data_IF_368864177361
#
_entry.id   IF_368864177361
#
_cell.length_a   1.000
_cell.length_b   1.000
_cell.length_c   1.000
_cell.angle_alpha   90.00
_cell.angle_beta   90.00
_cell.angle_gamma   90.00
#
_symmetry.space_group_name_H-M   'P 1'
#
loop_
_entity.id
_entity.type
_entity.pdbx_description
1 polymer ?
#
# COMPACT_ATOMS: atom_id res chain seq x y z
N UNK A 1 13.45 -8.89 -14.60
CA UNK A 1 12.19 -9.37 -14.13
C UNK A 1 10.95 -8.54 -14.47
N UNK A 2 9.63 -8.94 -14.38
CA UNK A 2 8.47 -8.20 -15.10
C UNK A 2 8.39 -7.61 -13.10
N UNK A 3 7.81 -6.12 -13.27
CA UNK A 3 7.61 -5.09 -12.07
C UNK A 3 6.33 -6.23 -11.44
N UNK A 4 5.46 -6.68 -12.17
CA UNK A 4 4.25 -7.17 -11.22
C UNK A 4 4.82 -8.28 -10.49
N UNK A 5 5.80 -9.03 -11.16
CA UNK A 5 6.10 -9.93 -10.45
C UNK A 5 7.34 -9.90 -8.77
N UNK A 6 7.96 -8.76 -9.27
CA UNK A 6 8.61 -7.96 -8.26
C UNK A 6 7.87 -7.50 -7.33
N UNK A 7 6.80 -7.37 -7.26
CA UNK A 7 6.02 -6.06 -6.63
C UNK A 7 4.89 -7.34 -5.88
N UNK A 8 4.74 -8.40 -6.49
CA UNK A 8 4.31 -9.50 -5.89
C UNK A 8 4.90 -10.32 -4.56
N UNK A 9 6.50 -9.97 -5.23
CA UNK A 9 7.31 -10.78 -4.10
C UNK A 9 7.40 -9.71 -2.93
N UNK A 10 7.55 -8.60 -2.79
CA UNK A 10 7.40 -7.55 -1.98
C UNK A 10 6.28 -7.80 -0.83
N UNK A 11 5.13 -7.96 -1.72
CA UNK A 11 4.01 -8.21 -0.82
C UNK A 11 3.91 -9.47 -0.17
N UNK A 12 4.25 -10.71 -0.70
CA UNK A 12 4.56 -11.45 -0.19
C UNK A 12 5.96 -11.72 1.35
N UNK A 13 6.47 -11.39 1.11
CA UNK A 13 7.89 -11.08 2.17
C UNK A 13 6.99 -10.26 3.46
N UNK A 14 5.98 -8.98 3.08
CA UNK A 14 5.14 -8.52 4.13
C UNK A 14 4.57 -9.50 5.08
N UNK A 15 3.79 -9.92 4.10
CA UNK A 15 2.80 -11.44 5.09
C UNK A 15 3.36 -12.47 5.73
N UNK A 16 5.09 -12.38 5.48
CA UNK A 16 5.84 -13.64 6.37
C UNK A 16 5.96 -12.78 7.10
N UNK A 17 6.29 -11.34 7.37
CA UNK A 17 6.81 -10.41 8.06
C UNK A 17 6.00 -10.44 9.52
N UNK A 18 4.36 -10.30 9.04
CA UNK A 18 3.45 -9.80 9.48
C UNK A 18 2.37 -10.95 9.00
N UNK A 19 1.90 -11.77 10.06
CA UNK A 19 1.48 -12.97 9.70
C UNK A 19 -0.36 -12.86 9.89
N UNK A 20 -0.79 -11.38 11.13
CA UNK A 20 -1.98 -10.60 10.74
C UNK A 20 -2.18 -10.23 9.87
N UNK A 21 -1.18 -9.91 8.92
CA UNK A 21 -1.97 -9.23 7.53
C UNK A 21 -2.84 -10.11 6.92
N UNK A 22 -3.90 -9.81 6.29
CA UNK A 22 -4.76 -11.10 5.40
C UNK A 22 -4.84 -10.61 4.35
N UNK A 23 -4.62 -9.69 3.63
CA UNK A 23 -4.90 -9.10 2.44
C UNK A 23 -4.04 -8.12 2.21
N UNK A 24 -3.52 -7.60 0.62
CA UNK A 24 -2.46 -6.63 0.52
C UNK A 24 -3.29 -6.35 -1.23
N UNK A 25 -2.87 -5.56 -1.45
CA UNK A 25 -3.21 -4.58 -3.06
C UNK A 25 -2.57 -3.85 -3.17
N UNK A 26 -1.62 -3.82 -4.21
CA UNK A 26 -0.87 -2.45 -5.30
C UNK A 26 -1.13 -2.06 -5.87
N UNK A 27 -1.37 -0.77 -6.36
CA UNK A 27 -2.33 -0.12 -7.49
C UNK A 27 -1.60 1.42 -7.56
N UNK A 28 -2.07 1.48 -9.04
CA UNK A 28 -1.82 2.85 -9.50
C UNK A 28 -2.36 3.86 -8.85
N UNK A 29 -1.78 4.76 -8.81
CA UNK A 29 -2.75 6.22 -8.08
C UNK A 29 -3.58 6.37 -9.35
N UNK A 30 -4.05 5.71 -10.51
CA UNK A 30 -5.01 6.25 -11.29
C UNK A 30 -6.20 4.79 -10.57
N UNK A 31 -6.13 3.85 -10.06
CA UNK A 31 -6.42 2.98 -9.57
C UNK A 31 -6.49 1.55 -10.20
N UNK A 32 -5.45 1.80 -11.08
CA UNK A 32 -5.26 0.02 -11.71
C UNK A 32 -4.63 -0.67 -10.75
N UNK A 33 -5.06 -1.82 -10.44
CA UNK A 33 -4.52 -3.21 -9.87
C UNK A 33 -3.11 -3.60 -10.27
N UNK A 34 -1.75 -3.35 -9.83
CA UNK A 34 -0.54 -3.87 -10.36
C UNK A 34 -1.07 -5.51 -10.11
N UNK A 35 -0.78 -5.90 -8.72
CA UNK A 35 -0.90 -6.74 -8.23
C UNK A 35 -1.98 -7.06 -6.68
N UNK A 36 -2.14 -8.12 -5.94
CA UNK A 36 -2.71 -8.22 -5.56
C UNK A 36 -3.68 -9.61 -4.52
N UNK A 37 -3.20 -9.71 -3.58
CA UNK A 37 -3.50 -11.30 -2.95
C UNK A 37 -5.17 -11.00 -2.21
N UNK A 38 -5.91 -10.53 -3.22
CA UNK A 38 -7.38 -10.47 -2.57
C UNK A 38 -8.12 -11.49 -3.31
N UNK A 39 -8.94 -12.10 -3.10
CA UNK A 39 -9.93 -13.33 -3.56
C UNK A 39 -11.04 -12.35 -4.68
N UNK A 40 -11.24 -11.43 -4.35
CA UNK A 40 -12.40 -10.59 -4.74
C UNK A 40 -12.20 -9.08 -4.02
N UNK A 41 -13.17 -8.46 -5.10
CA UNK A 41 -13.48 -6.85 -4.66
C UNK A 41 -12.28 -5.98 -5.22
N UNK A 42 -11.08 -6.63 -5.97
CA UNK A 42 -9.75 -6.00 -6.13
C UNK A 42 -9.59 -4.83 -6.59
N UNK A 43 -10.51 -4.85 -7.92
CA UNK A 43 -10.77 -3.20 -8.72
C UNK A 43 -10.95 -2.43 -7.63
N UNK A 44 -12.42 -2.44 -6.64
CA UNK A 44 -13.23 -1.74 -5.73
C UNK A 44 -12.22 -1.24 -5.34
N UNK A 45 -11.60 -1.82 -4.28
CA UNK A 45 -10.51 -1.81 -3.32
C UNK A 45 -9.08 -0.85 -3.78
N UNK A 46 -8.86 -1.29 -5.26
CA UNK A 46 -7.76 -0.33 -5.63
C UNK A 46 -8.69 0.71 -6.21
N UNK A 47 -9.51 1.40 -6.78
CA UNK A 47 -10.08 2.63 -6.87
C UNK A 47 -10.29 3.58 -5.53
N UNK A 48 -10.73 2.52 -4.12
CA UNK A 48 -11.33 3.28 -3.63
C UNK A 48 -9.56 3.91 -2.74
N UNK A 49 -8.63 2.96 -2.38
CA UNK A 49 -7.16 3.02 -2.27
C UNK A 49 -6.46 4.93 -3.08
N UNK A 50 -6.75 4.33 -4.62
CA UNK A 50 -6.45 5.32 -4.96
C UNK A 50 -7.15 7.00 -4.80
N UNK A 51 -7.90 7.13 -4.06
CA UNK A 51 -8.84 7.92 -3.72
C UNK A 51 -8.88 8.59 -2.60
N UNK A 52 -8.48 7.63 -1.71
CA UNK A 52 -7.99 8.19 -0.34
C UNK A 52 -6.77 8.68 -0.59
N UNK A 53 -6.24 8.23 -1.32
CA UNK A 53 -4.79 8.37 -0.81
C UNK A 53 -4.78 9.86 -1.51
N UNK A 54 -5.29 10.31 -2.80
CA UNK A 54 -5.28 11.65 -2.92
C UNK A 54 -5.77 12.85 -1.99
N UNK A 55 -7.30 12.47 -1.29
CA UNK A 55 -7.91 12.71 -0.22
C UNK A 55 -6.85 13.05 0.98
N UNK A 56 -6.21 12.44 1.39
CA UNK A 56 -4.83 12.32 2.00
C UNK A 56 -4.00 13.12 1.57
N UNK A 57 -3.27 13.24 0.32
CA UNK A 57 -2.27 13.76 0.30
C UNK A 57 -3.05 15.61 0.24
N UNK A 58 -4.21 15.42 -0.15
CA UNK A 58 -4.75 17.11 -0.13
C UNK A 58 -4.52 17.48 0.88
N UNK A 59 -5.09 16.67 2.26
CA UNK A 59 -5.41 16.76 3.78
C UNK A 59 -4.34 17.52 4.26
N UNK A 60 -2.74 16.54 4.19
CA UNK A 60 -1.78 17.05 5.00
C UNK A 60 -1.10 18.20 4.33
N UNK A 61 -1.23 18.53 2.79
CA UNK A 61 -1.11 19.49 2.33
C UNK A 61 -1.66 21.06 2.77
N UNK A 62 -2.65 20.58 3.00
CA UNK A 62 -3.71 22.18 3.25
C UNK A 62 -3.69 22.27 4.72
N UNK A 63 -3.18 21.14 5.91
CA UNK A 63 -3.29 21.45 7.15
C UNK A 63 -2.04 21.60 7.28
N UNK A 64 -1.07 21.34 6.67
CA UNK A 64 0.46 22.24 7.05
C UNK A 64 1.20 20.78 7.49
N UNK A 65 0.94 19.88 7.05
CA UNK A 65 1.44 18.98 7.61
C UNK A 65 2.73 17.90 7.28
N UNK A 66 2.71 18.27 5.73
CA UNK A 66 4.43 18.06 5.17
C UNK A 66 3.65 16.90 4.10
N UNK A 67 4.80 16.16 3.65
CA UNK A 67 4.27 14.91 2.56
C UNK A 67 3.46 13.61 3.63
N UNK A 68 2.74 13.28 2.92
CA UNK A 68 2.00 12.71 2.80
C UNK A 68 2.63 10.98 3.57
N UNK A 69 2.19 10.26 4.50
CA UNK A 69 3.57 8.97 4.98
C UNK A 69 2.64 7.83 4.40
N UNK A 70 1.07 7.91 5.63
CA UNK A 70 0.22 6.61 5.87
C UNK A 70 -1.29 7.52 6.31
N UNK A 71 -2.07 6.30 5.69
CA UNK A 71 -3.21 6.56 5.99
C UNK A 71 -4.20 5.21 6.87
N UNK A 72 -4.49 5.14 8.15
CA UNK A 72 -4.80 3.99 9.17
C UNK A 72 -6.39 4.34 9.21
N UNK A 73 -6.67 2.53 8.82
CA UNK A 73 -8.27 2.93 8.70
C UNK A 73 -8.59 1.58 9.80
N UNK A 74 -9.43 1.64 10.86
CA UNK A 74 -9.84 0.74 11.98
C UNK A 74 -11.09 1.04 11.86
N UNK A 75 -11.31 -0.62 11.71
CA UNK A 75 -12.94 -1.60 11.76
C UNK A 75 -12.76 -2.06 13.02
N UNK A 76 -13.91 -2.66 13.68
CA UNK A 76 -14.30 -3.11 14.45
C UNK A 76 -13.66 -4.26 13.99
N UNK A 77 -13.33 -5.14 13.04
CA UNK A 77 -12.72 -6.26 12.86
C UNK A 77 -11.76 -6.27 12.08
N UNK A 78 -10.84 -5.36 12.38
CA UNK A 78 -9.52 -5.27 11.30
C UNK A 78 -9.21 -3.72 11.20
N UNK A 79 -8.39 -3.81 10.17
CA UNK A 79 -7.36 -2.73 9.89
C UNK A 79 -7.47 -2.08 8.36
N UNK A 80 -7.16 -1.80 7.86
CA UNK A 80 -6.72 -1.28 6.73
C UNK A 80 -5.95 -0.06 6.56
N UNK A 81 -4.47 -0.35 5.97
CA UNK A 81 -3.49 1.14 5.84
C UNK A 81 -3.27 1.37 4.75
N UNK A 82 -2.91 2.33 4.53
CA UNK A 82 -2.22 3.02 3.04
C UNK A 82 -1.20 3.27 3.06
N UNK A 83 -0.19 3.26 2.14
CA UNK A 83 1.45 3.78 1.91
C UNK A 83 1.46 4.19 0.38
N UNK A 84 1.89 5.09 0.30
CA UNK A 84 3.00 6.17 -0.74
C UNK A 84 3.40 4.92 -1.24
N UNK A 85 3.43 4.21 -2.28
CA UNK A 85 4.80 3.76 -3.12
C UNK A 85 5.43 4.40 -3.95
N UNK A 86 6.22 5.53 -3.52
CA UNK A 86 6.62 6.43 -4.63
C UNK A 86 5.68 7.35 -5.25
N UNK A 87 5.62 8.02 -6.22
CA UNK A 87 4.84 9.08 -6.98
C UNK A 87 3.59 8.45 -7.52
N UNK A 88 3.89 7.35 -7.48
CA UNK A 88 2.58 6.31 -8.96
C UNK A 88 1.93 5.22 -8.39
N UNK A 89 2.18 4.83 -7.32
CA UNK A 89 1.76 3.58 -6.68
C UNK A 89 1.35 3.56 -5.27
N UNK A 90 0.25 3.29 -5.36
CA UNK A 90 -0.42 2.99 -3.55
C UNK A 90 -0.37 1.56 -3.14
N UNK A 91 -0.08 1.19 -1.57
CA UNK A 91 0.05 -0.42 -1.38
C UNK A 91 -0.55 -0.42 -0.07
N UNK A 92 -2.20 -0.82 -0.07
CA UNK A 92 -3.16 -1.22 1.05
C UNK A 92 -2.73 -2.40 1.31
N UNK A 93 -2.85 -2.02 2.75
CA UNK A 93 -2.70 -3.25 3.39
C UNK A 93 -3.86 -3.85 4.66
N UNK A 94 -4.32 -4.89 4.54
CA UNK A 94 -5.43 -5.30 5.18
C UNK A 94 -5.07 -6.29 6.28
N UNK A 95 -5.09 -6.10 7.54
CA UNK A 95 -5.03 -6.90 8.93
C UNK A 95 -6.34 -7.00 9.99
N UNK A 96 -5.93 -7.86 10.54
CA UNK A 96 -6.47 -8.44 11.65
C UNK A 96 -6.99 -7.81 12.63
N UNK A 97 -7.90 -8.20 13.40
CA UNK A 97 -8.15 -7.19 14.66
C UNK A 97 -6.77 -7.60 15.71
N UNK A 98 -5.90 -6.52 16.62
CA UNK A 98 -5.65 -7.20 17.69
C UNK A 98 -3.97 -7.26 17.04
N UNK A 99 -4.05 -6.36 15.55
CA UNK A 99 -2.22 -6.37 14.85
C UNK A 99 -1.85 -5.43 15.83
N UNK A 100 -0.25 -5.67 15.83
CA UNK A 100 0.57 -4.57 16.32
C UNK A 100 1.13 -3.67 15.83
N UNK A 101 0.46 -2.45 15.60
CA UNK A 101 0.13 -1.64 14.64
C UNK A 101 1.95 -0.93 14.15
N UNK A 102 2.83 -0.89 15.33
CA UNK A 102 3.68 -0.19 15.64
C UNK A 102 4.17 -1.09 14.40
N UNK A 103 4.00 -2.52 14.76
CA UNK A 103 5.06 -3.11 13.16
C UNK A 103 4.46 -3.32 12.29
N UNK A 104 3.40 -2.98 12.23
CA UNK A 104 2.53 -2.82 10.69
C UNK A 104 2.54 -1.65 10.19
N UNK A 105 2.90 -0.72 11.14
CA UNK A 105 3.72 0.98 10.43
C UNK A 105 4.87 0.69 9.88
N UNK A 106 5.75 0.31 10.65
CA UNK A 106 6.90 0.08 10.36
C UNK A 106 7.39 -0.87 9.05
N UNK A 107 7.18 -2.62 9.07
CA UNK A 107 7.20 -2.68 7.65
C UNK A 107 6.26 -2.71 6.55
N UNK A 108 4.72 -1.80 6.95
CA UNK A 108 4.11 -1.43 5.77
C UNK A 108 5.46 -0.25 4.85
N UNK A 109 5.97 0.53 6.18
CA UNK A 109 6.40 1.33 4.93
C UNK A 109 8.00 1.24 4.43
N UNK A 110 8.26 0.24 5.27
CA UNK A 110 9.57 -0.53 4.59
C UNK A 110 9.30 -1.47 2.93
N UNK A 111 8.05 -1.80 2.78
CA UNK A 111 7.29 -2.44 1.63
C UNK A 111 6.98 -1.37 0.75
N UNK A 112 6.61 -0.03 1.01
CA UNK A 112 6.06 0.77 0.08
C UNK A 112 7.28 1.51 -0.13
N UNK A 113 8.46 1.41 0.22
CA UNK A 113 10.02 1.86 -0.34
C UNK A 113 10.60 1.00 -1.14
N UNK A 114 10.32 -0.26 -0.41
CA UNK A 114 11.13 -1.20 -1.71
C UNK A 114 10.24 -0.83 -3.16
N UNK A 115 8.46 -1.05 -2.38
CA UNK A 115 8.52 -0.62 -4.29
C UNK A 115 8.40 0.76 -4.97
N UNK A 116 8.77 1.55 -4.17
CA UNK A 116 8.97 2.78 -4.79
C UNK A 116 10.40 2.26 -5.88
N UNK A 117 11.11 1.95 -5.31
CA UNK A 117 12.57 1.43 -5.52
C UNK A 117 12.30 0.45 -6.90
N UNK A 118 11.32 -0.01 -6.60
CA UNK A 118 11.13 -1.29 -7.95
C UNK A 118 11.04 -0.58 -9.34
N UNK A 119 9.82 0.63 -8.79
CA UNK A 119 9.30 1.39 -9.69
C UNK A 119 10.57 2.15 -10.39
N UNK A 120 11.18 2.86 -9.70
CA UNK A 120 11.71 3.93 -10.37
C UNK A 120 13.12 3.13 -11.11
N UNK A 121 13.66 2.00 -10.54
CA UNK A 121 14.33 1.13 -11.44
C UNK A 121 13.66 0.37 -12.74
N UNK A 122 12.64 0.47 -12.99
CA UNK A 122 11.84 -0.11 -14.58
C UNK A 122 11.41 1.47 -15.34
N UNK A 123 11.44 2.46 -14.49
CA UNK A 123 11.22 3.39 -15.27
C UNK A 123 12.57 4.30 -15.78
N UNK A 124 13.66 3.89 -14.98
CA UNK A 124 15.26 4.47 -15.43
C UNK A 124 15.43 3.32 -16.53
N UNK A 125 15.24 1.71 -17.17
CA UNK A 125 15.57 1.38 -17.54
C UNK A 125 15.21 1.16 -19.03
N UNK A 126 14.28 2.53 -18.89
CA UNK A 126 13.02 2.97 -20.68
C UNK A 126 14.55 3.80 -21.52
#
# INVERSE_FOLDING_TARGET
>A
MELREEVRREMALLRERIPDVNGSIASSVDGLTIASDLNDGTEQIGALSSALLALSRRMTGMTGKGAFEETLISGTDGYAALYAAGPTIVLTVLARPGTNLGLLRLEGRKTAARLAAVTSRTSTTQ
#
